data_IF_116357018507
#
_entry.id   IF_116357018507
#
_cell.length_a   1.000
_cell.length_b   1.000
_cell.length_c   1.000
_cell.angle_alpha   90.00
_cell.angle_beta   90.00
_cell.angle_gamma   90.00
#
_symmetry.space_group_name_H-M   'P 1'
#
loop_
_entity.id
_entity.type
_entity.pdbx_description
1 polymer ?
#
# COMPACT_ATOMS: atom_id res chain seq x y z
N UNK A 1 -10.57 -19.18 1.78
CA UNK A 1 -10.44 -18.07 1.44
C UNK A 1 -10.84 -18.11 -0.42
N UNK A 2 -11.99 -17.60 -0.54
CA UNK A 2 -12.53 -18.11 -1.93
C UNK A 2 -12.26 -16.88 -2.94
N UNK A 3 -11.83 -17.62 -4.11
CA UNK A 3 -11.31 -16.59 -5.38
C UNK A 3 -12.24 -14.95 -5.29
N UNK A 4 -13.16 -15.21 -5.02
CA UNK A 4 -13.84 -13.46 -5.18
C UNK A 4 -13.18 -12.58 -3.70
N UNK A 5 -12.61 -13.16 -2.85
CA UNK A 5 -12.25 -12.83 -2.19
C UNK A 5 -11.20 -11.62 -2.25
N UNK A 6 -9.73 -12.47 -2.73
CA UNK A 6 -9.02 -12.31 -3.17
C UNK A 6 -9.00 -10.71 -4.31
N UNK A 7 -9.58 -11.07 -5.14
CA UNK A 7 -10.34 -10.59 -7.01
C UNK A 7 -10.96 -9.03 -6.07
N UNK A 8 -11.54 -9.18 -4.61
CA UNK A 8 -11.94 -7.54 -4.15
C UNK A 8 -10.58 -7.03 -3.49
N UNK A 9 -9.72 -7.54 -2.88
CA UNK A 9 -8.69 -7.39 -2.45
C UNK A 9 -7.48 -6.70 -3.49
N UNK A 10 -7.29 -7.42 -4.69
CA UNK A 10 -6.66 -6.78 -5.93
C UNK A 10 -7.36 -5.64 -6.62
N UNK A 11 -8.63 -5.79 -6.05
CA UNK A 11 -9.33 -4.19 -6.50
C UNK A 11 -8.98 -2.91 -5.93
N UNK A 12 -8.40 -2.97 -4.79
CA UNK A 12 -7.68 -2.19 -4.62
C UNK A 12 -6.12 -1.70 -4.53
N UNK A 13 -5.91 -2.38 -5.31
CA UNK A 13 -4.64 -1.77 -5.87
C UNK A 13 -4.62 -1.00 -7.10
N UNK A 14 -3.86 -0.21 -7.27
CA UNK A 14 -3.77 0.26 -8.63
C UNK A 14 -2.79 -0.26 -9.31
N UNK A 15 -2.44 -0.62 -10.75
CA UNK A 15 -1.45 -0.86 -11.46
C UNK A 15 -0.04 -0.10 -11.25
N UNK A 16 0.92 -1.11 -11.06
CA UNK A 16 2.07 -0.33 -10.01
C UNK A 16 2.10 -0.66 -8.87
N UNK A 17 1.33 -1.34 -8.02
CA UNK A 17 0.88 -1.52 -6.80
C UNK A 17 0.96 -0.02 -6.13
N UNK A 18 0.71 1.20 -6.34
CA UNK A 18 1.23 2.33 -5.33
C UNK A 18 2.23 2.90 -5.64
N UNK A 19 3.45 2.21 -6.54
CA UNK A 19 4.59 3.00 -6.67
C UNK A 19 4.49 4.04 -7.65
N UNK A 20 5.03 4.90 -7.48
CA UNK A 20 4.79 6.57 -8.29
C UNK A 20 6.12 6.77 -8.14
N UNK A 21 6.33 7.23 -10.12
CA UNK A 21 7.47 8.47 -10.04
C UNK A 21 7.51 9.47 -10.72
N UNK A 22 7.67 10.48 -9.84
CA UNK A 22 7.76 11.46 -9.66
C UNK A 22 8.74 12.70 -10.13
N UNK A 23 9.10 13.22 -10.94
CA UNK A 23 9.62 14.47 -11.77
C UNK A 23 9.97 15.19 -11.23
N UNK A 24 11.11 15.62 -10.89
CA UNK A 24 12.02 16.81 -10.39
C UNK A 24 11.72 18.17 -10.89
N UNK A 25 10.53 18.24 -11.88
CA UNK A 25 10.38 19.61 -12.61
C UNK A 25 9.16 20.06 -10.93
N UNK A 26 8.57 19.48 -10.65
CA UNK A 26 7.27 19.77 -9.44
C UNK A 26 8.35 20.52 -8.09
N UNK A 27 8.14 21.43 -7.70
CA UNK A 27 9.28 22.40 -6.49
C UNK A 27 8.89 20.99 -5.31
N UNK A 28 9.50 19.78 -4.97
CA UNK A 28 9.33 19.19 -3.85
C UNK A 28 9.51 20.25 -2.73
N UNK A 29 9.03 19.96 -1.50
CA UNK A 29 9.70 20.35 -0.25
C UNK A 29 11.03 19.78 -0.03
N UNK A 30 12.40 20.31 0.56
CA UNK A 30 13.29 19.65 0.58
C UNK A 30 13.32 18.28 1.61
N UNK A 31 13.00 17.10 0.77
CA UNK A 31 13.50 15.91 1.54
C UNK A 31 14.90 15.48 1.94
N UNK A 32 15.43 15.63 3.02
CA UNK A 32 16.62 15.57 3.40
C UNK A 32 17.47 14.73 2.72
N UNK A 33 17.13 13.83 1.36
CA UNK A 33 17.67 12.96 0.94
C UNK A 33 18.11 13.20 -0.72
N UNK A 34 16.98 13.91 -0.85
CA UNK A 34 16.63 13.94 -2.57
C UNK A 34 18.14 14.93 -3.31
N UNK A 35 18.68 14.56 -4.15
CA UNK A 35 19.36 15.00 -4.78
C UNK A 35 19.13 15.73 -5.84
N UNK A 36 19.28 17.04 -6.01
CA UNK A 36 18.87 18.06 -7.01
C UNK A 36 19.14 17.51 -8.83
N UNK A 37 20.33 16.57 -8.75
CA UNK A 37 20.44 16.09 -9.84
C UNK A 37 19.61 14.92 -10.54
N UNK A 38 18.75 13.98 -9.89
CA UNK A 38 18.10 13.21 -10.04
C UNK A 38 17.16 13.77 -11.18
N UNK A 39 16.31 13.14 -11.79
CA UNK A 39 15.40 13.70 -12.69
C UNK A 39 14.07 13.12 -12.25
N UNK A 40 14.33 11.52 -11.74
CA UNK A 40 12.99 11.22 -11.35
C UNK A 40 13.37 10.37 -10.21
N UNK A 41 12.25 10.64 -8.86
CA UNK A 41 12.44 9.89 -8.08
C UNK A 41 10.86 9.06 -7.65
N UNK A 42 11.17 7.87 -7.09
CA UNK A 42 10.33 6.58 -6.73
C UNK A 42 9.94 6.92 -5.81
N UNK A 43 8.43 6.21 -5.25
CA UNK A 43 8.24 6.38 -4.04
C UNK A 43 6.83 5.12 -3.94
N UNK A 44 6.57 4.77 -3.01
CA UNK A 44 4.64 4.35 -2.90
C UNK A 44 3.98 5.37 -1.36
N UNK A 45 2.68 5.42 -2.36
CA UNK A 45 1.88 6.08 -1.52
C UNK A 45 1.54 5.34 -0.60
N UNK A 46 1.65 5.92 1.01
CA UNK A 46 1.73 5.03 1.63
C UNK A 46 -0.08 4.41 1.94
N UNK A 47 -0.64 5.08 1.72
CA UNK A 47 -2.37 4.32 2.10
C UNK A 47 -2.28 2.83 0.88
N UNK A 48 -1.57 2.63 -0.11
CA UNK A 48 -1.70 1.39 -0.71
C UNK A 48 -0.43 0.20 0.14
N UNK A 49 0.41 0.94 0.14
CA UNK A 49 1.67 0.63 1.53
C UNK A 49 0.79 -0.20 2.45
N UNK A 50 0.09 0.53 3.29
CA UNK A 50 -1.15 0.47 4.39
C UNK A 50 -2.31 -0.99 3.78
N UNK A 51 -2.53 -1.12 3.07
CA UNK A 51 -3.37 -1.89 2.80
C UNK A 51 -2.57 -3.00 2.38
N UNK A 52 -1.50 -3.06 1.55
CA UNK A 52 -0.67 -4.53 1.10
C UNK A 52 -0.20 -5.24 3.10
N UNK A 53 0.22 -4.27 3.95
CA UNK A 53 0.46 -4.63 4.94
C UNK A 53 -0.65 -5.45 5.52
N UNK A 54 -2.07 -4.63 5.76
CA UNK A 54 -3.37 -5.54 6.74
C UNK A 54 -3.58 -6.79 5.78
N UNK A 55 -3.49 -6.97 4.14
CA UNK A 55 -3.59 -8.23 3.17
C UNK A 55 -2.78 -9.34 3.65
N UNK A 56 -1.27 -8.66 4.14
CA UNK A 56 -0.07 -9.41 4.41
C UNK A 56 -0.09 -10.25 5.34
N UNK A 57 -0.82 -9.52 6.99
CA UNK A 57 -1.15 -10.08 7.90
C UNK A 57 -1.88 -10.97 7.89
N UNK A 58 -3.39 -10.44 7.22
CA UNK A 58 -3.97 -11.67 7.03
C UNK A 58 -3.67 -13.24 6.63
N UNK A 59 -3.27 -12.81 5.26
CA UNK A 59 -2.61 -13.93 4.56
C UNK A 59 -1.82 -14.85 5.58
N UNK A 60 -0.82 -14.14 6.21
CA UNK A 60 0.60 -14.91 6.63
C UNK A 60 -0.89 -15.87 7.90
N UNK A 61 -1.78 -15.46 8.80
CA UNK A 61 -2.65 -15.98 9.64
C UNK A 61 -3.10 -16.93 8.57
N UNK A 62 -3.97 -17.10 7.78
CA UNK A 62 -4.58 -17.82 7.32
C UNK A 62 -4.08 -19.19 6.67
N UNK A 63 -2.45 -19.02 6.01
CA UNK A 63 -1.24 -19.88 6.19
C UNK A 63 -1.40 -20.54 7.40
N UNK A 64 -0.87 -19.94 8.27
CA UNK A 64 0.02 -20.59 9.66
C UNK A 64 -1.62 -21.54 10.32
N UNK A 65 -3.18 -20.94 10.28
CA UNK A 65 -3.96 -21.57 10.73
C UNK A 65 -4.59 -22.94 9.71
N UNK A 66 -3.56 -23.04 8.46
CA UNK A 66 -3.68 -24.23 7.13
C UNK A 66 -2.86 -25.34 7.98
N UNK A 67 -1.77 -24.84 7.90
CA UNK A 67 -0.29 -25.85 9.06
C UNK A 67 -0.76 -26.09 10.46
N UNK A 68 -1.44 -25.69 10.86
CA UNK A 68 -1.59 -25.85 12.38
C UNK A 68 -3.13 -26.14 13.00
N UNK A 69 -3.34 -26.66 14.01
CA UNK A 69 -4.55 -27.17 14.45
C UNK A 69 -5.24 -26.50 15.36
N UNK A 70 -5.58 -25.37 14.94
CA UNK A 70 -6.29 -24.33 15.84
C UNK A 70 -7.96 -24.14 15.68
N UNK A 71 -8.59 -24.45 16.95
CA UNK A 71 -10.30 -25.03 16.85
C UNK A 71 -10.72 -23.75 17.53
N UNK A 72 -9.76 -22.79 18.56
CA UNK A 72 -10.46 -22.00 19.44
C UNK A 72 -10.47 -20.34 18.86
N UNK A 73 -10.48 -20.20 17.27
CA UNK A 73 -9.80 -19.06 16.75
C UNK A 73 -11.27 -18.84 15.99
N UNK A 74 -11.77 -17.44 16.68
CA UNK A 74 -12.71 -17.21 15.61
C UNK A 74 -12.89 -16.31 14.50
N UNK A 75 -12.41 -17.33 13.24
CA UNK A 75 -12.12 -16.78 11.87
C UNK A 75 -12.94 -15.77 11.18
N UNK A 76 -14.66 -15.86 11.72
CA UNK A 76 -15.75 -14.77 11.44
C UNK A 76 -15.12 -13.57 11.78
N UNK A 77 -15.16 -13.03 13.19
CA UNK A 77 -14.56 -11.90 14.22
C UNK A 77 -13.36 -11.78 13.16
N UNK A 78 -12.57 -12.40 12.81
CA UNK A 78 -11.15 -11.81 12.63
C UNK A 78 -11.15 -11.19 11.22
N UNK A 79 -11.84 -11.70 10.52
CA UNK A 79 -12.50 -11.96 9.14
C UNK A 79 -13.30 -10.34 8.76
N UNK A 80 -14.01 -10.03 9.95
CA UNK A 80 -15.01 -8.26 10.07
C UNK A 80 -13.86 -7.45 9.93
N UNK A 81 -12.65 -7.63 11.40
CA UNK A 81 -11.57 -6.85 12.00
C UNK A 81 -10.60 -6.72 10.82
N UNK A 82 -10.05 -7.80 9.84
CA UNK A 82 -9.42 -7.04 8.47
C UNK A 82 -10.21 -6.32 7.41
N UNK A 83 -11.22 -6.36 7.57
CA UNK A 83 -12.21 -5.67 6.61
C UNK A 83 -12.45 -4.17 7.36
N UNK A 84 -12.57 -4.12 8.67
CA UNK A 84 -13.03 -2.91 9.28
C UNK A 84 -11.64 -1.69 8.81
N UNK A 85 -10.21 -2.40 9.12
CA UNK A 85 -9.18 -1.68 9.17
C UNK A 85 -8.72 -1.24 7.72
N UNK A 86 -9.32 -1.90 6.83
CA UNK A 86 -8.96 -2.07 5.07
C UNK A 86 -10.55 -0.86 5.00
N UNK A 87 -11.21 -0.80 5.56
CA UNK A 87 -12.39 0.44 5.31
C UNK A 87 -11.75 1.62 6.03
N UNK A 88 -11.37 2.12 6.90
CA UNK A 88 -10.48 2.53 8.26
C UNK A 88 -9.38 3.76 7.33
N UNK A 89 -8.74 2.52 6.34
CA UNK A 89 -7.48 2.75 5.72
C UNK A 89 -8.32 3.42 4.51
N UNK A 90 -8.96 3.38 3.73
CA UNK A 90 -9.64 4.18 2.76
C UNK A 90 -10.13 5.19 3.26
N UNK A 91 -10.83 5.36 4.04
CA UNK A 91 -11.66 6.25 4.93
C UNK A 91 -10.40 7.68 4.96
N UNK A 92 -9.66 7.74 5.46
CA UNK A 92 -8.54 8.11 5.91
C UNK A 92 -7.24 7.76 5.27
N UNK A 93 -7.75 8.14 3.54
CA UNK A 93 -6.36 7.23 3.02
C UNK A 93 -5.43 8.47 2.83
N UNK A 94 -3.98 8.08 3.12
CA UNK A 94 -2.92 8.41 3.72
C UNK A 94 -2.15 8.98 1.99
N UNK A 95 -2.20 9.98 2.09
CA UNK A 95 -1.31 10.44 0.56
C UNK A 95 0.46 10.49 0.59
N UNK A 96 0.66 10.46 1.86
CA UNK A 96 2.38 10.59 2.44
C UNK A 96 3.12 9.27 1.05
N UNK A 97 3.82 10.05 0.55
CA UNK A 97 4.49 9.62 0.09
C UNK A 97 6.07 8.93 0.46
N UNK A 98 6.17 7.68 0.39
CA UNK A 98 7.24 7.10 1.42
C UNK A 98 8.22 6.45 0.34
N UNK A 99 9.46 7.37 0.33
CA UNK A 99 10.29 7.84 -0.73
C UNK A 99 11.29 6.65 -0.79
N UNK A 100 11.85 5.70 -1.97
CA UNK A 100 13.07 4.67 -1.84
C UNK A 100 14.27 5.64 -1.28
N UNK A 101 14.67 5.09 -0.71
CA UNK A 101 16.25 5.69 -0.45
C UNK A 101 17.28 5.07 -0.65
N UNK A 102 17.18 4.04 -1.75
CA UNK A 102 18.63 3.45 -2.30
C UNK A 102 17.71 1.97 -3.48
N UNK A 103 17.87 2.00 -4.23
CA UNK A 103 18.10 0.57 -5.19
C UNK A 103 17.65 -0.60 -4.45
N UNK A 104 19.07 -0.88 -3.31
CA UNK A 104 19.10 -1.71 -2.50
C UNK A 104 18.23 -2.31 -1.81
N UNK A 105 16.93 -1.35 -0.87
CA UNK A 105 16.02 -1.46 -0.30
C UNK A 105 14.75 -1.11 -1.40
N UNK A 106 13.80 -2.28 -1.64
CA UNK A 106 13.24 -2.40 -2.41
C UNK A 106 11.83 -2.91 -1.19
N UNK A 107 11.65 -1.54 -0.38
CA UNK A 107 10.33 -0.92 0.49
C UNK A 107 10.36 0.21 1.16
N UNK A 108 9.59 0.54 1.38
CA UNK A 108 9.51 1.92 2.63
C UNK A 108 9.56 1.24 3.71
N UNK A 109 9.53 1.82 5.29
CA UNK A 109 9.37 1.55 6.35
C UNK A 109 7.75 2.13 6.92
N UNK A 110 7.33 3.20 5.97
CA UNK A 110 6.17 3.84 6.53
C UNK A 110 6.64 4.66 7.65
N UNK A 111 7.98 4.61 7.85
CA UNK A 111 8.24 6.17 9.34
C UNK A 111 8.89 7.50 9.03
N UNK A 112 8.19 8.41 9.75
CA UNK A 112 8.57 9.11 9.95
C UNK A 112 8.52 10.58 8.69
N UNK A 113 6.77 10.20 8.96
CA UNK A 113 6.29 10.89 7.54
C UNK A 113 4.87 11.77 8.09
N UNK A 114 4.45 12.77 7.85
CA UNK A 114 3.41 13.35 8.68
C UNK A 114 2.19 13.12 6.95
N UNK A 115 1.58 12.33 7.70
CA UNK A 115 -0.02 12.09 7.38
C UNK A 115 -1.65 12.47 7.22
N UNK A 116 -2.14 12.85 6.25
CA UNK A 116 -3.25 14.21 5.54
C UNK A 116 -4.10 13.15 5.28
N UNK A 117 -5.19 13.62 5.33
CA UNK A 117 -6.53 12.33 4.86
C UNK A 117 -7.08 13.42 3.34
N UNK A 118 -7.09 12.62 2.12
CA UNK A 118 -8.02 12.74 1.09
C UNK A 118 -8.70 12.08 0.86
N UNK A 119 -9.40 11.73 -0.86
CA UNK A 119 -10.66 11.09 -1.18
C UNK A 119 -9.60 10.20 -2.22
N UNK A 120 -9.95 8.57 -1.34
CA UNK A 120 -9.47 7.36 -2.11
C UNK A 120 -9.55 7.39 -3.75
N UNK A 121 -10.85 7.44 -4.25
CA UNK A 121 -10.45 7.33 -6.02
C UNK A 121 -10.34 8.33 -6.45
N UNK A 122 -9.75 9.53 -5.97
CA UNK A 122 -8.61 10.21 -6.50
C UNK A 122 -7.58 10.03 -6.44
N UNK A 123 -7.18 9.78 -5.56
CA UNK A 123 -5.57 9.29 -5.04
C UNK A 123 -5.52 7.81 -6.22
N UNK A 124 -6.10 6.69 -5.99
CA UNK A 124 -6.37 5.84 -6.93
C UNK A 124 -5.64 6.46 -8.62
N UNK A 125 -6.80 6.65 -8.80
CA UNK A 125 -6.73 7.37 -10.28
C UNK A 125 -5.57 8.41 -10.61
N UNK A 126 -4.90 9.18 -9.80
CA UNK A 126 -3.56 9.74 -9.82
C UNK A 126 -2.63 8.64 -10.07
N UNK A 127 -2.32 7.52 -8.87
CA UNK A 127 -1.19 6.66 -9.20
C UNK A 127 -1.24 5.55 -10.21
N UNK A 128 -2.82 5.34 -11.04
CA UNK A 128 -2.81 4.85 -12.35
C UNK A 128 -1.62 5.61 -13.32
N UNK A 129 -2.05 6.93 -13.55
CA UNK A 129 -1.58 7.65 -14.48
C UNK A 129 0.20 7.79 -14.05
N UNK A 130 0.50 8.14 -13.02
CA UNK A 130 1.99 8.00 -12.44
C UNK A 130 2.66 6.59 -11.84
N UNK A 131 2.24 5.62 -12.05
CA UNK A 131 2.45 4.30 -12.38
C UNK A 131 4.07 4.15 -12.81
N UNK A 132 4.80 3.35 -11.75
CA UNK A 132 6.33 2.60 -12.19
C UNK A 132 6.07 1.19 -13.14
N UNK A 133 4.90 1.03 -12.95
CA UNK A 133 4.52 -0.63 -13.58
C UNK A 133 3.04 -0.91 -13.50
N UNK A 134 3.02 -2.17 -14.21
CA UNK A 134 1.65 -2.24 -14.19
C UNK A 134 1.07 -3.37 -13.73
N UNK A 135 1.69 -4.07 -12.65
CA UNK A 135 1.65 -5.38 -11.88
C UNK A 135 0.11 -4.41 -11.00
N UNK A 136 -0.71 -5.21 -11.00
CA UNK A 136 -2.22 -5.22 -10.04
C UNK A 136 -2.18 -6.17 -8.97
N UNK A 137 -1.46 -6.75 -8.47
CA UNK A 137 -1.88 -7.53 -7.21
C UNK A 137 -1.47 -7.37 -6.20
N UNK A 138 -2.27 -7.27 -5.02
CA UNK A 138 -1.89 -6.83 -3.54
C UNK A 138 -1.04 -7.95 -3.20
N UNK A 139 -0.50 -8.80 -3.79
CA UNK A 139 0.55 -9.86 -3.15
C UNK A 139 1.90 -9.03 -4.00
#
# INVERSE_FOLDING_TARGET
>A
MTNASEEAWDALMPRGRGFVVIKNETVLPQVPKFNATIREYRGVISVFHQLHCVWATREAFFRLLRDGNSTEIDLEHLGHCWDFVRQAIQCRSDTTIEWQVSDELSGSLGWGYQHQCYDYDALYAWAEEHRWGDDKSIQ
#
